data_IF_296436559449
#
_entry.id   IF_296436559449
#
_cell.length_a   1.000
_cell.length_b   1.000
_cell.length_c   1.000
_cell.angle_alpha   90.00
_cell.angle_beta   90.00
_cell.angle_gamma   90.00
#
_symmetry.space_group_name_H-M   'P 1'
#
loop_
_entity.id
_entity.type
_entity.pdbx_description
1 polymer ?
#
# COMPACT_ATOMS: atom_id res chain seq x y z
N UNK A 1 63.54 33.79 22.53
CA UNK A 1 63.39 33.41 21.68
C UNK A 1 63.01 32.00 21.60
N UNK A 2 61.72 32.09 21.66
CA UNK A 2 60.85 30.81 20.76
C UNK A 2 60.81 30.24 19.70
N UNK A 3 60.53 29.14 19.34
CA UNK A 3 58.95 28.63 18.65
C UNK A 3 58.77 27.38 19.58
N UNK A 4 57.41 27.38 20.26
CA UNK A 4 56.25 26.87 19.63
C UNK A 4 56.44 25.35 19.42
N UNK A 5 56.20 24.73 19.85
CA UNK A 5 56.03 23.30 19.48
C UNK A 5 54.14 23.23 19.22
N UNK A 6 53.60 22.78 17.85
CA UNK A 6 52.31 23.04 17.37
C UNK A 6 51.80 21.60 17.59
N UNK A 7 50.38 22.00 18.67
CA UNK A 7 49.23 21.61 18.26
C UNK A 7 48.87 20.56 17.45
N UNK A 8 48.74 19.14 16.88
CA UNK A 8 48.35 18.60 15.32
C UNK A 8 47.80 17.45 15.54
N UNK A 9 47.08 17.18 16.63
CA UNK A 9 45.99 16.17 16.76
C UNK A 9 44.17 15.82 16.73
N UNK A 10 43.87 17.42 16.37
CA UNK A 10 42.10 17.42 16.62
C UNK A 10 42.04 16.88 15.25
N UNK A 11 42.48 17.03 14.19
CA UNK A 11 41.82 17.18 12.44
C UNK A 11 41.35 15.62 12.32
N UNK A 12 42.58 15.02 12.36
CA UNK A 12 42.00 13.67 11.55
C UNK A 12 40.71 12.65 12.40
N UNK A 13 40.64 13.22 13.37
CA UNK A 13 39.69 12.35 14.25
C UNK A 13 38.39 13.14 14.10
N UNK A 14 38.73 14.38 13.54
CA UNK A 14 36.84 15.21 13.38
C UNK A 14 36.89 14.42 11.56
N UNK A 15 37.48 14.30 10.35
CA UNK A 15 37.29 13.86 9.54
C UNK A 15 36.96 12.26 9.53
N UNK A 16 37.05 11.29 10.70
CA UNK A 16 36.43 10.42 10.66
C UNK A 16 34.92 10.26 11.27
N UNK A 17 35.09 11.23 11.85
CA UNK A 17 33.56 11.15 12.09
C UNK A 17 32.70 12.02 11.12
N UNK A 18 33.22 12.34 10.42
CA UNK A 18 32.42 13.39 9.55
C UNK A 18 31.86 12.53 8.35
N UNK A 19 32.94 11.39 8.05
CA UNK A 19 32.84 10.45 7.02
C UNK A 19 31.85 9.66 7.45
N UNK A 20 31.88 8.99 8.96
CA UNK A 20 30.79 8.22 9.42
C UNK A 20 29.52 8.46 9.30
N UNK A 21 29.39 9.90 9.75
CA UNK A 21 27.89 10.06 9.68
C UNK A 21 27.25 10.17 7.87
N UNK A 22 28.47 10.37 7.53
CA UNK A 22 27.92 10.19 5.87
C UNK A 22 27.48 8.73 5.24
N UNK A 23 27.88 8.37 6.33
CA UNK A 23 27.65 6.56 5.70
C UNK A 23 26.74 5.83 6.62
N UNK A 24 25.42 6.82 7.33
CA UNK A 24 24.59 6.26 7.22
C UNK A 24 23.57 6.23 6.22
N UNK A 25 23.58 4.84 5.30
CA UNK A 25 22.32 4.71 4.67
C UNK A 25 21.03 5.34 4.71
N UNK A 26 20.86 6.58 3.89
CA UNK A 26 19.41 7.15 3.86
C UNK A 26 19.02 5.88 3.12
N UNK A 27 18.51 5.06 4.04
CA UNK A 27 17.87 3.75 3.87
C UNK A 27 17.09 4.12 2.73
N UNK A 28 17.28 3.45 1.66
CA UNK A 28 16.30 3.92 0.59
C UNK A 28 14.81 3.28 1.21
N UNK A 29 13.86 4.39 1.71
CA UNK A 29 12.68 3.62 2.47
C UNK A 29 12.10 2.72 0.93
N UNK A 30 11.81 1.21 1.68
CA UNK A 30 11.33 0.37 0.44
C UNK A 30 9.92 0.64 0.44
N UNK A 31 9.26 0.20 -0.63
CA UNK A 31 7.87 0.09 -0.50
C UNK A 31 6.50 1.09 -1.02
N UNK A 32 5.62 0.81 -1.37
CA UNK A 32 4.45 1.92 -1.36
C UNK A 32 4.39 2.73 -0.44
N UNK A 33 3.42 3.83 -0.84
CA UNK A 33 2.83 4.53 0.33
C UNK A 33 1.59 5.01 0.03
N UNK A 34 0.61 4.65 1.10
CA UNK A 34 -1.05 4.78 0.52
C UNK A 34 -1.57 5.27 1.67
N UNK A 35 -2.62 6.14 1.07
CA UNK A 35 -3.96 6.58 2.13
C UNK A 35 -4.94 5.58 1.66
N UNK A 36 -5.58 5.54 2.70
CA UNK A 36 -7.17 5.22 2.73
C UNK A 36 -8.01 5.92 3.48
N UNK A 37 -9.33 6.03 2.81
CA UNK A 37 -10.75 6.76 3.20
C UNK A 37 -11.35 6.35 3.14
N UNK A 38 -12.42 6.09 4.58
CA UNK A 38 -13.49 5.41 4.89
C UNK A 38 -14.58 6.68 5.06
N UNK A 39 -16.23 6.70 4.18
CA UNK A 39 -17.05 7.37 4.87
C UNK A 39 -18.32 6.21 5.60
N UNK A 40 -18.35 6.58 6.79
CA UNK A 40 -19.93 5.97 7.32
C UNK A 40 -20.80 6.68 6.74
N UNK A 41 -22.19 6.20 6.65
CA UNK A 41 -23.26 6.45 6.03
C UNK A 41 -23.54 7.83 7.52
N UNK A 42 -24.19 8.86 7.24
CA UNK A 42 -24.30 9.89 7.88
C UNK A 42 -23.23 10.54 8.79
N UNK A 43 -21.89 10.32 8.13
CA UNK A 43 -20.96 11.40 9.01
C UNK A 43 -20.55 11.97 7.95
N UNK A 44 -19.77 13.28 8.05
CA UNK A 44 -19.75 14.16 6.83
C UNK A 44 -17.75 14.19 6.59
N UNK A 45 -17.45 13.46 7.88
CA UNK A 45 -15.59 13.52 8.03
C UNK A 45 -15.29 11.62 7.49
N UNK A 46 -14.40 12.19 6.45
CA UNK A 46 -13.36 10.14 6.11
C UNK A 46 -12.96 9.95 7.34
N UNK A 47 -12.92 8.75 8.05
CA UNK A 47 -11.97 8.29 8.49
C UNK A 47 -10.77 8.32 7.83
N UNK A 48 -9.57 8.50 8.24
CA UNK A 48 -8.24 8.01 7.46
C UNK A 48 -7.31 7.94 7.96
N UNK A 49 -6.69 6.84 7.24
CA UNK A 49 -4.99 6.50 7.59
C UNK A 49 -3.76 6.45 5.87
N UNK A 50 -3.01 6.70 6.85
CA UNK A 50 -1.93 5.85 5.87
C UNK A 50 -1.07 5.33 5.93
N UNK A 51 -0.47 4.44 5.78
CA UNK A 51 0.55 3.29 5.67
C UNK A 51 1.32 3.07 4.72
N UNK A 52 2.23 2.06 5.16
CA UNK A 52 3.52 1.58 4.27
C UNK A 52 3.06 0.25 3.98
N UNK A 53 3.37 0.05 2.13
CA UNK A 53 3.61 -1.65 1.95
C UNK A 53 4.83 -1.98 2.31
N UNK A 54 6.01 -2.72 2.58
CA UNK A 54 7.02 -3.69 2.36
C UNK A 54 6.89 -4.66 2.42
N UNK A 55 7.83 -5.05 1.91
CA UNK A 55 8.55 -6.36 1.88
C UNK A 55 8.50 -6.80 3.23
N UNK A 56 8.24 -7.80 3.72
CA UNK A 56 9.09 -8.55 5.03
C UNK A 56 9.79 -9.68 4.60
N UNK A 57 11.00 -9.70 5.56
CA UNK A 57 11.57 -10.72 5.83
C UNK A 57 11.06 -12.34 6.71
N UNK A 58 10.59 -13.19 5.67
CA UNK A 58 10.22 -14.72 6.63
C UNK A 58 10.78 -14.77 7.90
N UNK A 59 9.56 -14.53 8.84
CA UNK A 59 9.99 -14.79 10.41
C UNK A 59 10.06 -16.52 10.33
N UNK A 60 11.31 -16.49 10.75
CA UNK A 60 12.11 -17.92 11.20
C UNK A 60 11.86 -18.28 12.73
N UNK A 61 10.86 -18.85 13.41
CA UNK A 61 11.16 -18.99 14.76
C UNK A 61 11.43 -20.34 15.00
N UNK A 62 12.62 -20.51 16.35
CA UNK A 62 12.94 -21.61 16.18
C UNK A 62 12.22 -23.11 15.97
N UNK A 63 11.08 -23.12 15.71
CA UNK A 63 10.40 -24.52 15.79
C UNK A 63 9.50 -24.40 13.92
N UNK A 64 9.03 -23.08 13.65
CA UNK A 64 8.45 -23.06 12.49
C UNK A 64 8.52 -21.73 11.90
N UNK A 65 8.88 -21.83 10.21
CA UNK A 65 8.87 -21.14 9.27
C UNK A 65 7.84 -20.32 9.49
N UNK A 66 6.99 -19.32 9.70
CA UNK A 66 5.72 -18.72 9.76
C UNK A 66 5.91 -17.56 8.36
N UNK A 67 5.20 -17.83 6.94
CA UNK A 67 5.05 -17.38 6.31
C UNK A 67 4.32 -15.84 6.30
N UNK A 68 4.53 -14.92 6.08
CA UNK A 68 3.63 -13.53 6.07
C UNK A 68 2.38 -13.96 5.34
N UNK A 69 1.55 -13.30 5.69
CA UNK A 69 0.44 -13.39 5.92
C UNK A 69 -0.14 -12.90 4.36
N UNK A 70 0.70 -11.67 3.51
CA UNK A 70 0.71 -11.17 2.50
C UNK A 70 1.79 -11.69 1.86
N UNK A 71 2.52 -13.27 1.94
CA UNK A 71 3.33 -13.31 1.31
C UNK A 71 4.50 -13.01 0.57
N UNK A 72 5.20 -12.44 1.69
CA UNK A 72 6.16 -11.67 2.25
C UNK A 72 6.14 -10.16 1.80
N UNK A 73 4.80 -9.71 2.56
CA UNK A 73 4.57 -8.14 2.68
C UNK A 73 4.28 -8.17 4.10
N UNK A 74 4.41 -6.78 4.63
CA UNK A 74 3.49 -5.95 5.50
C UNK A 74 3.42 -4.79 5.81
N UNK A 75 1.89 -3.98 6.25
CA UNK A 75 1.71 -3.10 6.29
C UNK A 75 2.10 -2.48 7.66
N UNK A 76 2.92 -1.50 7.45
CA UNK A 76 3.00 -0.32 8.78
C UNK A 76 2.18 0.84 8.60
N UNK A 77 2.04 1.31 9.74
CA UNK A 77 1.13 2.24 9.66
C UNK A 77 1.73 3.56 10.09
N UNK A 78 1.18 4.64 9.80
CA UNK A 78 2.18 6.00 9.94
C UNK A 78 1.60 6.59 11.34
N UNK A 79 2.30 6.11 12.20
CA UNK A 79 2.09 5.88 14.24
C UNK A 79 1.61 7.61 14.13
N UNK A 80 2.44 8.58 13.36
CA UNK A 80 2.29 10.08 13.39
C UNK A 80 0.56 10.72 12.90
N UNK A 81 -0.23 9.62 12.22
CA UNK A 81 -1.32 10.45 11.97
C UNK A 81 -2.92 9.37 12.06
N UNK A 82 -3.84 10.19 13.09
CA UNK A 82 -4.87 9.28 12.76
C UNK A 82 -5.38 9.04 14.66
N UNK A 83 -6.34 8.09 14.64
CA UNK A 83 -6.36 7.43 15.84
C UNK A 83 -5.55 6.17 15.92
N UNK A 84 -5.22 5.44 16.84
CA UNK A 84 -4.49 4.09 16.64
C UNK A 84 -5.93 3.39 16.70
N UNK A 85 -7.13 3.24 17.07
CA UNK A 85 -8.43 2.57 16.40
C UNK A 85 -8.96 2.59 15.41
N UNK A 86 -9.11 3.56 14.61
CA UNK A 86 -9.66 4.10 13.42
C UNK A 86 -8.24 3.41 12.58
N UNK A 87 -7.30 3.61 12.89
CA UNK A 87 -5.89 3.10 11.85
C UNK A 87 -5.56 1.28 11.81
N UNK A 88 -6.37 0.96 13.09
CA UNK A 88 -5.90 -0.40 13.33
C UNK A 88 -7.52 -1.18 12.32
N UNK A 89 -8.61 -0.43 12.17
CA UNK A 89 -9.60 -1.04 11.80
C UNK A 89 -9.29 -0.85 10.01
N UNK A 90 -8.97 0.45 9.34
CA UNK A 90 -8.79 0.93 8.38
C UNK A 90 -7.76 0.47 7.47
N UNK A 91 -6.46 -0.32 8.20
CA UNK A 91 -5.83 -1.36 7.96
C UNK A 91 -5.47 -2.83 7.61
N UNK A 92 -6.81 -3.45 8.42
CA UNK A 92 -8.01 -4.72 8.30
C UNK A 92 -7.95 -4.78 6.65
N UNK A 93 -9.05 -3.48 6.81
CA UNK A 93 -9.30 -3.31 5.44
C UNK A 93 -8.26 -2.91 4.01
N UNK A 94 -7.39 -2.82 4.30
CA UNK A 94 -6.27 -2.25 3.22
C UNK A 94 -5.69 -3.53 2.95
N UNK A 95 -5.68 -4.33 3.85
CA UNK A 95 -4.70 -5.91 3.59
C UNK A 95 -5.35 -6.67 3.06
N UNK A 96 -7.24 -6.64 3.03
CA UNK A 96 -7.93 -7.18 2.13
C UNK A 96 -7.90 -6.38 0.78
N UNK A 97 -7.79 -5.30 0.86
CA UNK A 97 -7.86 -4.65 -0.68
C UNK A 97 -6.44 -4.62 -1.70
N UNK A 98 -5.15 -4.84 -0.93
CA UNK A 98 -3.43 -4.81 -1.17
C UNK A 98 -3.03 -6.13 -1.21
N UNK A 99 -3.55 -6.54 -2.22
CA UNK A 99 -2.82 -8.34 -2.30
C UNK A 99 -2.10 -7.83 -3.88
N UNK A 100 -0.73 -7.40 -4.00
CA UNK A 100 -0.25 -6.84 -5.50
C UNK A 100 0.13 -8.63 -6.12
N UNK A 101 -0.77 -8.33 -7.56
CA UNK A 101 -1.03 -9.33 -8.33
C UNK A 101 -0.45 -8.88 -9.11
N UNK A 102 0.41 -9.87 -9.62
CA UNK A 102 0.63 -9.96 -11.64
C UNK A 102 -0.50 -9.36 -12.66
N UNK A 103 -0.10 -9.48 -13.72
CA UNK A 103 -1.63 -9.40 -14.74
C UNK A 103 -2.59 -10.52 -14.32
N UNK A 104 -3.56 -10.43 -14.04
CA UNK A 104 -4.96 -11.96 -14.38
C UNK A 104 -5.51 -11.16 -15.62
N UNK A 105 -6.52 -12.76 -15.96
CA UNK A 105 -6.69 -12.42 -17.41
C UNK A 105 -7.69 -11.40 -17.22
N UNK A 106 -8.51 -11.27 -15.74
CA UNK A 106 -9.47 -9.43 -15.94
C UNK A 106 -8.36 -8.20 -16.31
N UNK A 107 -7.25 -8.42 -16.28
CA UNK A 107 -6.40 -7.01 -16.22
C UNK A 107 -5.84 -6.90 -17.90
N UNK A 108 -6.32 -5.56 -18.21
CA UNK A 108 -5.95 -4.76 -19.49
C UNK A 108 -5.21 -4.13 -19.85
N UNK A 109 -3.89 -4.05 -20.32
CA UNK A 109 -3.09 -3.01 -20.43
C UNK A 109 -3.75 -1.58 -21.29
N UNK A 110 -3.69 -0.51 -20.70
CA UNK A 110 -4.31 1.21 -21.41
C UNK A 110 -3.06 1.55 -21.55
N UNK A 111 -3.11 2.13 -23.12
CA UNK A 111 -2.59 3.44 -23.90
C UNK A 111 -2.28 4.68 -22.95
N UNK A 112 -1.95 4.39 -21.88
CA UNK A 112 -1.70 5.89 -21.05
C UNK A 112 -0.65 5.15 -19.88
N UNK A 113 0.30 6.18 -19.50
CA UNK A 113 1.26 5.75 -18.39
C UNK A 113 0.76 6.90 -17.45
N UNK A 114 1.21 6.69 -16.09
CA UNK A 114 1.15 7.74 -14.75
C UNK A 114 2.39 8.01 -14.46
N UNK A 115 2.29 9.22 -14.27
CA UNK A 115 3.90 10.04 -13.39
C UNK A 115 3.89 9.59 -11.88
N UNK A 116 4.95 9.27 -11.38
CA UNK A 116 5.41 9.00 -9.85
C UNK A 116 7.12 9.61 -9.59
N UNK A 117 6.90 11.07 -9.63
CA UNK A 117 7.99 11.28 -9.37
C UNK A 117 9.16 11.48 -10.95
N UNK A 118 9.92 10.52 -11.33
CA UNK A 118 11.17 10.44 -11.97
C UNK A 118 10.61 9.31 -13.04
N UNK A 119 9.42 8.45 -12.57
CA UNK A 119 9.36 7.13 -12.82
C UNK A 119 7.95 7.49 -13.91
N UNK A 120 7.69 6.91 -15.01
CA UNK A 120 6.69 6.54 -15.85
C UNK A 120 5.94 5.02 -15.56
N UNK A 121 5.35 5.10 -14.76
CA UNK A 121 4.46 3.92 -15.13
C UNK A 121 3.24 2.99 -16.14
N UNK A 122 3.69 2.33 -16.58
CA UNK A 122 2.42 1.85 -17.45
C UNK A 122 0.92 1.59 -16.21
N UNK A 123 -0.09 1.87 -16.87
CA UNK A 123 -1.16 1.57 -16.96
C UNK A 123 -2.00 0.51 -16.81
N UNK A 124 -2.73 -0.39 -15.96
CA UNK A 124 -3.82 -1.33 -16.35
C UNK A 124 -5.42 -0.82 -15.83
N UNK A 125 -6.11 -1.65 -16.37
CA UNK A 125 -7.57 -1.70 -15.85
C UNK A 125 -7.70 -3.23 -15.55
N UNK A 126 -8.87 -2.66 -14.77
CA UNK A 126 -9.45 -4.44 -14.18
C UNK A 126 -10.84 -4.04 -14.57
N UNK A 127 -11.88 -5.37 -15.13
CA UNK A 127 -13.01 -5.58 -15.41
C UNK A 127 -13.62 -5.81 -13.96
N UNK A 128 -14.54 -4.04 -13.66
CA UNK A 128 -15.61 -4.25 -12.68
C UNK A 128 -16.25 -5.25 -12.80
N UNK A 129 -16.62 -6.42 -11.41
CA UNK A 129 -17.36 -7.14 -11.25
C UNK A 129 -19.21 -6.48 -11.54
N UNK A 130 -19.84 -7.03 -11.84
CA UNK A 130 -21.03 -6.29 -12.14
C UNK A 130 -22.16 -6.18 -10.61
N UNK A 131 -22.99 -5.69 -10.74
CA UNK A 131 -23.51 -4.50 -9.26
C UNK A 131 -22.64 -4.25 -7.85
N UNK A 132 -21.34 -3.53 -8.43
CA UNK A 132 -20.43 -2.82 -7.49
C UNK A 132 -19.98 -1.25 -8.18
N UNK A 133 -20.90 -0.21 -7.68
CA UNK A 133 -19.85 1.05 -7.95
C UNK A 133 -19.03 1.35 -7.58
N UNK A 134 -17.81 0.37 -8.21
CA UNK A 134 -16.50 1.09 -8.34
C UNK A 134 -15.11 1.51 -9.44
N UNK A 135 -14.33 1.95 -9.24
CA UNK A 135 -13.37 2.03 -10.09
C UNK A 135 -12.54 2.11 -10.04
N UNK A 136 -11.27 1.23 -10.52
CA UNK A 136 -9.75 1.41 -9.82
C UNK A 136 -9.08 1.28 -11.24
N UNK A 137 -7.19 1.89 -10.78
CA UNK A 137 -6.27 1.95 -11.64
C UNK A 137 -5.33 1.20 -11.25
N UNK A 138 -4.57 0.46 -11.37
CA UNK A 138 -3.57 -0.11 -11.28
C UNK A 138 -2.49 0.44 -12.12
N UNK A 139 -1.09 0.32 -11.37
CA UNK A 139 0.05 0.67 -12.10
C UNK A 139 1.24 -0.17 -12.64
N UNK A 140 2.14 -0.92 -12.86
CA UNK A 140 2.85 -1.82 -13.15
C UNK A 140 4.16 -0.84 -12.64
N UNK A 141 4.51 -1.56 -11.03
CA UNK A 141 5.78 -0.62 -10.32
C UNK A 141 6.77 -1.96 -10.38
N UNK A 142 6.68 -2.67 -10.91
CA UNK A 142 8.19 -3.46 -11.70
C UNK A 142 7.99 -4.23 -12.47
N UNK A 143 8.35 -5.40 -13.33
CA UNK A 143 7.54 -5.99 -14.46
C UNK A 143 6.84 -7.36 -13.42
N UNK A 144 5.61 -7.07 -14.35
CA UNK A 144 4.31 -8.22 -13.51
C UNK A 144 4.00 -7.88 -12.27
N UNK A 145 4.53 -6.40 -11.47
CA UNK A 145 4.16 -6.24 -10.45
C UNK A 145 3.05 -4.75 -10.93
N UNK A 146 1.35 -5.52 -10.41
CA UNK A 146 0.72 -4.88 -10.11
C UNK A 146 0.48 -3.98 -8.84
N UNK A 147 0.38 -2.70 -8.99
CA UNK A 147 -0.15 -1.69 -7.23
C UNK A 147 -1.30 -1.65 -7.37
N UNK A 148 -1.98 -1.18 -6.65
CA UNK A 148 -3.75 -0.93 -7.03
C UNK A 148 -3.30 1.10 -6.69
N UNK A 149 -3.41 1.60 -7.75
CA UNK A 149 -3.02 2.86 -7.69
C UNK A 149 -3.99 3.69 -7.42
N UNK A 150 -5.39 3.62 -7.75
CA UNK A 150 -6.57 4.27 -7.15
C UNK A 150 -7.67 3.32 -7.02
N UNK A 151 -8.05 3.91 -6.26
CA UNK A 151 -9.78 2.67 -5.59
C UNK A 151 -10.82 3.43 -5.47
N UNK A 152 -12.09 3.69 -6.10
CA UNK A 152 -12.91 3.99 -5.21
C UNK A 152 -14.13 3.02 -5.14
N UNK A 153 -14.87 3.27 -4.23
CA UNK A 153 -15.97 2.44 -4.04
C UNK A 153 -16.99 2.55 -3.23
N UNK A 154 -18.60 2.81 -3.61
CA UNK A 154 -19.64 3.33 -2.99
C UNK A 154 -20.25 2.09 -2.71
N UNK A 155 -20.90 2.25 -1.36
CA UNK A 155 -21.95 1.38 -1.37
C UNK A 155 -23.46 2.13 -0.72
N UNK A 156 -24.78 1.24 -1.55
CA UNK A 156 -25.67 2.29 -1.46
C UNK A 156 -26.50 1.73 -0.42
N UNK A 157 -26.03 0.22 0.47
CA UNK A 157 -26.77 -0.09 1.42
C UNK A 157 -25.40 -0.38 2.61
N UNK A 158 -25.90 -0.65 4.11
CA UNK A 158 -25.02 -0.88 4.93
C UNK A 158 -24.40 0.64 5.64
N UNK A 159 -23.49 0.43 6.72
CA UNK A 159 -23.06 1.60 7.38
C UNK A 159 -22.37 2.30 6.48
N UNK A 160 -21.41 1.52 5.78
CA UNK A 160 -20.30 2.41 4.82
C UNK A 160 -21.13 2.71 3.93
N UNK A 161 -20.83 4.48 3.58
CA UNK A 161 -21.27 4.69 2.45
C UNK A 161 -19.84 5.13 1.06
N UNK A 162 -18.63 5.06 1.72
CA UNK A 162 -17.65 5.26 0.54
C UNK A 162 -16.31 4.72 1.16
N UNK A 163 -15.47 4.13 0.21
CA UNK A 163 -14.04 3.34 0.58
C UNK A 163 -13.25 4.21 -0.86
N UNK A 164 -12.24 4.27 -0.22
CA UNK A 164 -11.05 5.07 -1.30
C UNK A 164 -9.75 4.70 -0.60
N UNK A 165 -8.83 4.61 -1.77
CA UNK A 165 -7.42 3.51 -1.43
C UNK A 165 -6.68 5.06 -2.67
N UNK A 166 -5.48 5.25 -2.46
CA UNK A 166 -4.45 6.49 -3.04
C UNK A 166 -3.11 5.29 -2.82
N UNK A 167 -2.85 5.28 -4.10
CA UNK A 167 -1.35 5.59 -4.19
C UNK A 167 -0.36 6.61 -4.05
N UNK A 168 -0.13 7.30 -2.34
CA UNK A 168 0.58 8.68 -2.66
C UNK A 168 1.93 8.78 -3.06
N UNK A 169 2.94 7.75 -2.82
CA UNK A 169 4.23 7.49 -3.25
C UNK A 169 4.85 6.13 -3.49
N UNK A 170 6.00 6.38 -4.36
CA UNK A 170 6.53 5.22 -4.47
C UNK A 170 8.03 5.38 -4.37
N UNK A 171 8.15 4.30 -3.51
CA UNK A 171 9.81 4.85 -2.71
C UNK A 171 10.59 3.37 -3.68
N UNK A 172 11.85 2.58 -2.79
CA UNK A 172 12.36 2.06 -3.81
C UNK A 172 11.39 0.49 -3.92
N UNK A 173 11.47 0.02 -5.19
CA UNK A 173 11.03 -1.01 -5.61
C UNK A 173 11.81 -1.87 -5.58
N UNK A 174 12.63 -2.01 -5.39
CA UNK A 174 13.68 -3.26 -5.39
C UNK A 174 13.23 -4.73 -4.82
N UNK A 175 13.09 -4.30 -3.45
CA UNK A 175 12.80 -5.67 -2.73
C UNK A 175 11.23 -6.16 -2.99
N UNK A 176 10.27 -5.43 -3.67
CA UNK A 176 8.99 -6.10 -3.98
C UNK A 176 9.07 -6.84 -4.73
N UNK A 177 8.73 -8.44 -4.20
CA UNK A 177 8.62 -9.45 -4.96
C UNK A 177 6.55 -9.60 -5.37
N UNK A 178 6.59 -10.11 -6.85
CA UNK A 178 4.82 -10.41 -6.73
C UNK A 178 4.49 -11.50 -5.59
N UNK A 179 3.41 -10.69 -4.91
CA UNK A 179 2.54 -11.86 -4.24
C UNK A 179 2.18 -13.32 -4.79
N UNK A 180 2.82 -14.75 -4.43
CA UNK A 180 2.67 -15.66 -5.21
C UNK A 180 0.88 -15.71 -4.95
N UNK A 181 0.41 -16.13 -5.75
CA UNK A 181 -1.30 -15.84 -5.99
C UNK A 181 -2.01 -14.43 -5.62
N UNK A 182 -1.83 -13.88 -6.27
CA UNK A 182 -2.24 -12.05 -6.98
C UNK A 182 -3.59 -12.01 -7.19
N UNK A 183 -4.52 -12.72 -6.49
CA UNK A 183 -5.91 -12.71 -6.77
C UNK A 183 -7.08 -11.92 -5.96
N UNK A 184 -6.22 -11.64 -4.79
CA UNK A 184 -7.18 -11.12 -3.75
C UNK A 184 -7.78 -9.83 -3.94
N UNK A 185 -7.66 -8.66 -4.66
CA UNK A 185 -8.63 -7.75 -5.32
C UNK A 185 -9.36 -7.64 -5.59
N UNK A 186 -9.49 -9.09 -6.81
CA UNK A 186 -10.38 -9.19 -7.69
C UNK A 186 -11.06 -10.17 -6.76
N UNK A 187 -11.34 -11.23 -6.05
CA UNK A 187 -12.44 -11.77 -4.79
C UNK A 187 -12.36 -10.92 -3.98
N UNK A 188 -11.75 -10.26 -3.67
CA UNK A 188 -12.41 -9.25 -2.71
C UNK A 188 -13.80 -8.12 -3.38
N UNK A 189 -13.42 -7.90 -4.20
CA UNK A 189 -14.25 -7.08 -5.11
C UNK A 189 -15.74 -8.03 -5.56
N UNK A 190 -15.49 -9.21 -5.95
CA UNK A 190 -16.37 -10.06 -6.37
C UNK A 190 -17.38 -10.85 -5.09
N UNK A 191 -16.55 -11.11 -3.78
CA UNK A 191 -17.31 -11.05 -2.21
C UNK A 191 -18.24 -9.73 -2.35
N UNK A 192 -17.93 -8.61 -2.80
CA UNK A 192 -18.69 -7.31 -2.08
C UNK A 192 -19.89 -7.27 -3.42
N UNK A 193 -19.56 -7.23 -4.47
CA UNK A 193 -20.53 -7.72 -5.39
C UNK A 193 -21.64 -8.62 -5.17
N UNK A 194 -21.05 -9.54 -4.46
CA UNK A 194 -22.39 -10.73 -4.21
C UNK A 194 -22.82 -10.21 -3.05
N UNK A 195 -22.83 -9.60 -2.02
CA UNK A 195 -23.30 -9.13 -0.99
C UNK A 195 -24.10 -8.12 -1.62
N UNK A 196 -24.06 -7.42 -2.19
CA UNK A 196 -24.23 -6.09 -3.05
C UNK A 196 -26.11 -6.49 -3.27
N UNK A 197 -25.76 -8.01 -4.25
CA UNK A 197 -27.21 -8.15 -5.19
C UNK A 197 -27.62 -8.85 -4.26
N UNK A 198 -27.64 -9.99 -3.07
CA UNK A 198 -28.47 -10.45 -1.82
C UNK A 198 -28.96 -9.57 -1.42
N UNK A 199 -28.50 -8.06 -0.88
CA UNK A 199 -29.05 -7.48 0.02
C UNK A 199 -30.37 -6.62 -1.04
N UNK A 200 -30.37 -6.31 -2.48
CA UNK A 200 -31.12 -5.89 -3.30
C UNK A 200 -31.95 -6.81 -3.63
N UNK A 201 -31.80 -8.27 -3.39
CA UNK A 201 -33.22 -9.18 -3.74
C UNK A 201 -33.79 -9.63 -2.31
N UNK A 202 -33.27 -9.54 -1.56
CA UNK A 202 -34.01 -9.37 -0.03
C UNK A 202 -34.93 -8.42 0.58
N UNK A 203 -34.45 -7.24 -0.28
CA UNK A 203 -35.47 -5.95 -0.52
C UNK A 203 -36.92 -5.89 -1.37
N UNK A 204 -36.57 -6.72 -2.14
CA UNK A 204 -37.93 -7.21 -3.28
C UNK A 204 -38.65 -8.27 -2.75
N UNK A 205 -38.29 -9.19 -1.62
CA UNK A 205 -39.34 -10.48 -1.43
C UNK A 205 -40.20 -9.88 -0.19
N UNK A 206 -40.18 -8.90 0.16
CA UNK A 206 -41.28 -8.88 0.89
C UNK A 206 -42.24 -7.89 0.54
N UNK A 207 -43.81 -8.30 0.18
CA UNK A 207 -44.90 -8.20 -0.61
C UNK A 207 -45.62 -8.86 0.47
#
# INVERSE_FOLDING_TARGET
>A
MAPWKGRWYPVRRLIVLLLLTFSLPIGAQEGLRYRIQLWMRGEEQAMEARFRLQSAAAIRSHNKVQKPRMGGWRLEADRTEGTPYAQAMLLGRAERLLYLAGPSPQTRPEPIALRFGNRSLPVWSLEMPRGLHASTVLVEVAPKLLALCDFSVRFEQGDIARLELHLEGLDSTAGLAPAEAGTTLLSTLQAWAREAGEAAESTVTVR
#
